data_IF_061778319940
#
_entry.id   IF_061778319940
#
_cell.length_a   1.000
_cell.length_b   1.000
_cell.length_c   1.000
_cell.angle_alpha   90.00
_cell.angle_beta   90.00
_cell.angle_gamma   90.00
#
_symmetry.space_group_name_H-M   'P 1'
#
loop_
_entity.id
_entity.type
_entity.pdbx_description
1 polymer ?
#
# COMPACT_ATOMS: atom_id res chain seq x y z
N UNK A 1 -15.71 10.75 13.90
CA UNK A 1 -14.57 11.18 13.49
C UNK A 1 -14.70 10.99 12.35
N UNK A 2 -14.74 11.62 11.31
CA UNK A 2 -15.25 11.48 9.55
C UNK A 2 -13.80 11.32 8.91
N UNK A 3 -13.68 10.96 7.23
CA UNK A 3 -12.71 10.40 6.71
C UNK A 3 -12.62 11.73 5.84
N UNK A 4 -11.72 12.77 6.29
CA UNK A 4 -10.93 13.90 5.84
C UNK A 4 -10.30 13.58 4.01
N UNK A 5 -10.66 14.43 3.15
CA UNK A 5 -9.81 14.39 1.76
C UNK A 5 -8.53 14.95 1.77
N UNK A 6 -7.37 14.42 1.61
CA UNK A 6 -6.40 14.80 1.36
C UNK A 6 -5.51 14.99 -0.22
N UNK A 7 -4.84 15.47 -0.64
CA UNK A 7 -3.82 16.08 -1.37
C UNK A 7 -3.28 14.47 -1.62
N UNK A 8 -2.83 14.05 -3.00
CA UNK A 8 -2.41 13.46 -3.49
C UNK A 8 -1.00 13.80 -3.25
N UNK A 9 -0.12 13.71 -2.43
CA UNK A 9 1.26 14.27 -2.61
C UNK A 9 2.16 13.44 -1.29
N UNK A 10 3.32 13.53 -1.16
CA UNK A 10 3.91 12.74 -0.31
C UNK A 10 3.60 13.29 1.19
N UNK A 11 3.25 12.49 1.88
CA UNK A 11 2.94 12.80 3.26
C UNK A 11 3.87 13.29 4.61
N UNK A 12 4.66 14.44 5.21
CA UNK A 12 5.76 15.02 5.19
C UNK A 12 5.81 14.02 7.24
N UNK A 13 4.34 14.15 7.83
CA UNK A 13 4.94 13.38 9.07
C UNK A 13 5.00 11.99 8.63
N UNK A 14 6.02 11.50 9.60
CA UNK A 14 6.72 10.28 9.53
C UNK A 14 5.20 9.28 9.96
N UNK A 15 4.97 9.43 11.04
CA UNK A 15 3.93 8.64 11.93
C UNK A 15 2.27 8.60 11.24
N UNK A 16 2.04 9.46 10.69
CA UNK A 16 0.93 10.01 9.64
C UNK A 16 0.96 8.85 8.17
N UNK A 17 2.21 8.74 7.28
CA UNK A 17 2.74 8.19 6.83
C UNK A 17 2.84 6.92 6.74
N UNK A 18 3.10 6.05 7.76
CA UNK A 18 3.49 4.91 7.93
C UNK A 18 1.97 4.44 8.22
N UNK A 19 1.24 4.95 9.18
CA UNK A 19 -0.14 4.70 9.45
C UNK A 19 -1.00 4.95 7.90
N UNK A 20 -0.74 5.66 7.38
CA UNK A 20 -1.37 5.79 6.02
C UNK A 20 -1.20 4.97 4.93
N UNK A 21 0.19 4.72 5.18
CA UNK A 21 0.59 3.32 3.76
C UNK A 21 0.19 2.31 4.83
N UNK A 22 -0.12 1.81 5.62
CA UNK A 22 -0.42 0.05 6.32
C UNK A 22 -1.59 0.22 5.64
N UNK A 23 -2.54 1.11 5.77
CA UNK A 23 -4.48 1.35 5.34
C UNK A 23 -4.39 1.35 4.20
N UNK A 24 -3.79 2.13 3.85
CA UNK A 24 -3.96 2.09 2.40
C UNK A 24 -3.19 0.74 1.39
N UNK A 25 -2.50 0.31 1.36
CA UNK A 25 -1.59 -0.93 1.87
C UNK A 25 -2.24 -2.06 1.33
N UNK A 26 -3.29 -2.07 2.80
CA UNK A 26 -4.14 -2.89 3.10
C UNK A 26 -5.74 -3.30 2.34
N UNK A 27 -5.97 -1.91 2.34
CA UNK A 27 -6.83 -1.96 0.88
C UNK A 27 -6.79 -2.00 -0.31
N UNK A 28 -5.56 -1.88 -0.77
CA UNK A 28 -5.18 -2.27 -2.01
C UNK A 28 -5.38 -3.58 -2.13
N UNK A 29 -4.63 -4.23 -1.54
CA UNK A 29 -4.33 -5.83 -1.40
C UNK A 29 -5.92 -6.60 -1.42
N UNK A 30 -7.00 -5.82 -0.83
CA UNK A 30 -8.03 -6.28 -0.87
C UNK A 30 -9.11 -5.96 -2.31
N UNK A 31 -8.39 -5.16 -2.26
CA UNK A 31 -9.57 -4.73 -3.64
C UNK A 31 -8.34 -5.63 -5.30
N UNK A 32 -7.40 -6.09 -4.94
CA UNK A 32 -6.87 -7.05 -6.00
C UNK A 32 -7.31 -8.29 -5.97
N UNK A 33 -7.50 -8.52 -4.84
CA UNK A 33 -7.96 -10.01 -4.40
C UNK A 33 -9.74 -9.86 -4.86
N UNK A 34 -10.08 -8.93 -5.07
CA UNK A 34 -11.78 -9.01 -5.26
C UNK A 34 -11.71 -9.44 -6.79
N UNK A 35 -10.84 -8.01 -7.20
CA UNK A 35 -10.81 -8.13 -8.84
C UNK A 35 -10.30 -9.66 -9.44
N UNK A 36 -9.16 -10.19 -8.87
CA UNK A 36 -9.08 -11.41 -9.19
C UNK A 36 -10.06 -12.28 -9.15
N UNK A 37 -10.95 -12.58 -7.78
CA UNK A 37 -11.50 -13.50 -8.00
C UNK A 37 -13.04 -13.04 -8.92
N UNK A 38 -13.10 -11.75 -9.45
CA UNK A 38 -14.65 -11.52 -10.37
C UNK A 38 -14.19 -11.46 -11.76
N UNK A 39 -12.95 -11.38 -11.96
CA UNK A 39 -11.94 -11.38 -13.19
C UNK A 39 -11.28 -12.89 -13.64
N UNK A 40 -11.41 -13.83 -13.01
CA UNK A 40 -10.66 -15.34 -12.48
C UNK A 40 -9.37 -14.85 -12.94
N UNK A 41 -8.59 -14.16 -12.68
CA UNK A 41 -7.21 -12.96 -13.10
C UNK A 41 -6.45 -13.85 -12.20
N UNK A 42 -5.12 -14.55 -12.32
CA UNK A 42 -4.00 -14.65 -11.53
C UNK A 42 -3.00 -13.90 -10.86
N UNK A 43 -3.59 -13.05 -10.02
CA UNK A 43 -3.00 -11.84 -9.77
C UNK A 43 -2.36 -12.08 -8.40
N UNK A 44 -3.28 -13.30 -7.85
CA UNK A 44 -2.71 -13.18 -6.11
C UNK A 44 -1.76 -14.24 -5.87
N UNK A 45 -1.21 -15.20 -6.70
CA UNK A 45 -0.46 -16.07 -6.21
C UNK A 45 0.98 -15.91 -6.60
N UNK A 46 1.49 -14.51 -6.92
CA UNK A 46 2.67 -14.60 -6.88
C UNK A 46 3.54 -14.50 -5.65
N UNK A 47 4.58 -15.92 -5.60
CA UNK A 47 5.88 -15.58 -4.03
C UNK A 47 6.08 -13.84 -3.87
N UNK A 48 6.25 -13.40 -5.14
CA UNK A 48 6.90 -12.04 -5.29
C UNK A 48 5.58 -10.62 -4.44
N UNK A 49 4.50 -11.26 -4.75
CA UNK A 49 3.50 -10.27 -4.05
C UNK A 49 3.46 -10.64 -2.27
N UNK A 50 3.65 -11.56 -2.41
CA UNK A 50 3.15 -11.87 -0.89
C UNK A 50 4.63 -11.48 -0.31
N UNK A 51 5.78 -11.88 -0.73
CA UNK A 51 6.88 -11.28 -0.24
C UNK A 51 6.98 -9.73 -0.28
N UNK A 52 6.54 -9.08 -1.29
CA UNK A 52 6.76 -7.59 -1.56
C UNK A 52 5.65 -6.82 -0.27
N UNK A 53 4.36 -7.28 0.16
CA UNK A 53 3.22 -7.41 1.12
C UNK A 53 3.70 -7.71 2.48
N UNK A 54 4.69 -9.03 2.80
CA UNK A 54 5.41 -8.92 4.25
C UNK A 54 6.35 -8.18 4.42
N UNK A 55 7.34 -8.08 3.98
CA UNK A 55 8.09 -6.92 4.41
C UNK A 55 8.41 -5.84 5.28
N UNK A 56 8.93 -5.45 5.92
CA UNK A 56 9.02 -4.05 6.61
C UNK A 56 9.40 -3.14 6.05
N UNK A 57 8.31 -2.23 4.30
CA UNK A 57 9.16 -1.34 4.06
C UNK A 57 9.45 0.32 4.81
N UNK A 58 10.32 -0.28 4.93
CA UNK A 58 10.83 1.25 5.58
C UNK A 58 10.83 2.87 4.46
N UNK A 59 9.44 3.44 4.95
CA UNK A 59 9.21 4.45 4.13
C UNK A 59 9.35 5.64 4.35
N UNK A 60 10.60 5.64 5.09
CA UNK A 60 11.55 7.02 5.80
C UNK A 60 12.97 6.73 5.12
N UNK A 61 12.88 6.00 3.99
CA UNK A 61 14.63 6.12 3.52
C UNK A 61 14.14 7.27 2.58
N UNK A 62 15.27 8.14 2.64
CA UNK A 62 15.77 9.34 1.86
C UNK A 62 15.66 9.07 0.72
N UNK A 63 14.91 9.43 0.05
CA UNK A 63 15.31 9.82 -1.75
C UNK A 63 16.43 9.91 -1.80
N UNK A 64 17.03 8.73 -2.68
CA UNK A 64 18.22 8.70 -3.37
C UNK A 64 18.31 9.88 -4.46
N UNK A 65 19.04 11.50 -3.78
CA UNK A 65 19.06 12.37 -5.07
C UNK A 65 19.16 11.35 -6.49
N UNK A 66 18.20 11.06 -7.08
CA UNK A 66 18.16 11.19 -8.64
C UNK A 66 18.58 12.74 -9.31
#
# INVERSE_FOLDING_TARGET
MGRGKIAIRRIDNSTSRQVTFSKRRNGLLKKTKELAILCDAELDNRKAFHDWFSKPFQIDTPAKAY
#
